data_IF_889002599031
#
_entry.id   IF_889002599031
#
_cell.length_a   1.000
_cell.length_b   1.000
_cell.length_c   1.000
_cell.angle_alpha   90.00
_cell.angle_beta   90.00
_cell.angle_gamma   90.00
#
_symmetry.space_group_name_H-M   'P 1'
#
loop_
_entity.id
_entity.type
_entity.pdbx_description
1 polymer ?
#
# COMPACT_ATOMS: atom_id res chain seq x y z
N UNK A 1 -9.18 22.78 -26.53
CA UNK A 1 -9.84 21.45 -26.73
C UNK A 1 -9.05 20.71 -27.74
N UNK A 2 -8.95 19.76 -27.89
CA UNK A 2 -7.39 18.76 -28.53
C UNK A 2 -8.86 17.65 -29.27
N UNK A 3 -8.78 17.54 -30.82
CA UNK A 3 -9.80 16.86 -31.36
C UNK A 3 -9.55 16.33 -32.79
N UNK A 4 -8.01 16.33 -33.16
CA UNK A 4 -8.06 16.08 -34.59
C UNK A 4 -7.27 15.19 -34.88
N UNK A 5 -6.94 14.70 -35.88
CA UNK A 5 -5.64 13.75 -36.13
C UNK A 5 -4.62 14.50 -36.56
N UNK A 6 -5.39 15.66 -37.43
CA UNK A 6 -4.19 16.82 -38.02
C UNK A 6 -3.39 18.01 -36.97
N UNK A 7 -3.76 17.88 -35.95
CA UNK A 7 -3.34 18.68 -34.73
C UNK A 7 -2.02 18.74 -33.97
N UNK A 8 -1.37 19.89 -34.20
CA UNK A 8 0.06 19.95 -33.43
C UNK A 8 -0.36 19.88 -31.78
N UNK A 9 0.76 18.89 -30.95
CA UNK A 9 0.56 19.01 -30.06
C UNK A 9 2.38 19.27 -29.21
N UNK A 10 1.93 19.81 -28.13
CA UNK A 10 3.39 20.20 -27.31
C UNK A 10 4.13 18.57 -26.63
N UNK A 11 5.33 18.48 -26.89
CA UNK A 11 5.79 17.21 -26.81
C UNK A 11 7.34 17.79 -25.36
N UNK A 12 6.85 18.45 -24.41
CA UNK A 12 7.03 18.73 -23.03
C UNK A 12 8.94 19.77 -23.59
N UNK A 13 8.99 20.09 -24.48
CA UNK A 13 10.21 21.09 -24.37
C UNK A 13 9.46 22.39 -24.55
N UNK A 14 9.54 23.06 -23.29
CA UNK A 14 9.50 24.81 -23.22
C UNK A 14 10.70 25.46 -22.49
N UNK A 15 11.06 26.54 -23.40
CA UNK A 15 11.37 27.78 -22.94
C UNK A 15 10.71 28.58 -22.33
N UNK A 16 11.11 29.06 -21.12
CA UNK A 16 9.98 30.88 -20.26
C UNK A 16 11.45 31.26 -20.13
N UNK A 17 11.25 32.55 -20.97
CA UNK A 17 12.19 33.80 -20.63
C UNK A 17 11.63 34.25 -19.77
N UNK A 18 12.31 35.61 -19.26
CA UNK A 18 11.88 36.05 -17.79
C UNK A 18 10.93 36.81 -17.99
N UNK A 19 10.57 37.03 -18.84
CA UNK A 19 8.69 38.50 -19.11
C UNK A 19 7.87 37.52 -18.55
N UNK A 20 7.66 36.23 -19.14
CA UNK A 20 7.16 34.97 -19.54
C UNK A 20 6.81 34.34 -18.08
N UNK A 21 7.96 33.66 -17.17
CA UNK A 21 8.45 33.48 -15.84
C UNK A 21 7.71 34.10 -14.97
N UNK A 22 8.09 35.69 -15.10
CA UNK A 22 7.40 36.82 -13.83
C UNK A 22 6.05 36.55 -13.93
N UNK A 23 5.33 36.91 -15.31
CA UNK A 23 3.96 36.77 -15.24
C UNK A 23 3.36 35.63 -14.62
N UNK A 24 3.84 34.74 -15.84
CA UNK A 24 3.15 33.00 -14.65
C UNK A 24 3.70 32.76 -13.36
N UNK A 25 4.18 33.33 -12.77
CA UNK A 25 4.47 33.31 -11.45
C UNK A 25 3.62 34.13 -10.57
N UNK A 26 3.01 35.70 -11.31
CA UNK A 26 1.96 36.03 -10.52
C UNK A 26 0.83 35.30 -10.97
N UNK A 27 0.31 34.39 -11.63
CA UNK A 27 -0.55 33.99 -12.22
C UNK A 27 -0.69 32.66 -11.10
N UNK A 28 -0.09 32.34 -10.78
CA UNK A 28 0.39 30.78 -9.84
C UNK A 28 0.79 30.78 -8.34
N UNK A 29 1.39 32.13 -8.36
CA UNK A 29 0.83 32.74 -6.71
C UNK A 29 -0.69 33.59 -6.48
N UNK A 30 -1.14 33.59 -7.32
CA UNK A 30 -2.75 33.99 -7.05
C UNK A 30 -3.58 33.10 -6.99
N UNK A 31 -3.49 31.64 -7.72
CA UNK A 31 -3.93 30.91 -7.82
C UNK A 31 -4.19 29.53 -7.58
N UNK A 32 -2.59 29.33 -6.82
CA UNK A 32 -2.18 27.81 -6.84
C UNK A 32 -3.13 27.30 -6.06
N UNK A 33 -3.30 28.18 -4.26
CA UNK A 33 -4.39 27.80 -2.95
C UNK A 33 -6.12 27.50 -3.55
N UNK A 34 -6.60 27.85 -5.08
CA UNK A 34 -7.49 27.65 -5.29
C UNK A 34 -8.28 26.20 -5.49
N UNK A 35 -9.20 25.56 -4.69
CA UNK A 35 -9.63 25.09 -5.00
C UNK A 35 -9.88 24.24 -6.51
N UNK A 36 -10.09 24.68 -6.97
CA UNK A 36 -10.00 24.23 -8.91
C UNK A 36 -8.52 24.51 -9.57
N UNK A 37 -7.68 25.17 -8.96
CA UNK A 37 -6.46 24.99 -9.30
C UNK A 37 -5.66 23.34 -9.05
N UNK A 38 -6.15 22.83 -7.82
CA UNK A 38 -5.57 21.55 -6.89
C UNK A 38 -5.19 20.54 -8.44
N UNK A 39 -5.57 20.39 -9.12
CA UNK A 39 -5.30 19.01 -9.72
C UNK A 39 -5.19 19.36 -11.50
N UNK A 40 -4.63 20.83 -11.58
CA UNK A 40 -4.47 21.75 -13.06
C UNK A 40 -2.54 21.71 -13.15
N UNK A 41 -2.04 20.88 -14.61
CA UNK A 41 -1.36 21.21 -14.84
C UNK A 41 -0.47 22.30 -15.15
N UNK A 42 0.65 22.38 -15.54
CA UNK A 42 1.07 24.18 -15.88
C UNK A 42 0.05 24.79 -17.11
N UNK A 43 0.30 24.04 -18.00
CA UNK A 43 -0.60 23.53 -19.23
C UNK A 43 -2.32 23.96 -19.56
N UNK A 44 -2.32 23.74 -18.42
CA UNK A 44 -3.80 23.89 -17.91
C UNK A 44 -3.84 25.26 -17.32
N UNK A 45 -3.22 26.12 -16.96
CA UNK A 45 -3.43 27.46 -16.51
C UNK A 45 -2.53 28.29 -17.50
N UNK A 46 -1.84 27.77 -18.44
CA UNK A 46 -1.60 28.83 -19.76
C UNK A 46 -2.28 28.58 -20.60
N UNK A 47 -3.17 27.92 -20.89
CA UNK A 47 -4.20 27.92 -21.83
C UNK A 47 -5.57 28.86 -21.28
N UNK A 48 -5.94 28.92 -20.45
CA UNK A 48 -7.06 29.68 -19.14
C UNK A 48 -6.69 31.14 -19.57
N UNK A 49 -4.86 31.02 -19.45
CA UNK A 49 -4.68 32.98 -19.38
C UNK A 49 -3.63 33.05 -21.10
N UNK A 50 -3.84 32.50 -21.74
CA UNK A 50 -3.48 32.17 -23.27
C UNK A 50 -3.53 33.45 -23.86
N UNK A 51 -4.64 34.32 -23.89
CA UNK A 51 -4.55 36.03 -24.05
C UNK A 51 -3.32 36.40 -23.46
N UNK A 52 -2.76 36.32 -22.52
CA UNK A 52 -1.85 37.36 -21.70
C UNK A 52 -0.62 37.10 -21.77
N UNK A 53 -0.40 35.61 -22.53
CA UNK A 53 0.73 35.36 -23.18
C UNK A 53 1.18 35.80 -24.97
N UNK A 54 2.11 35.66 -25.21
CA UNK A 54 2.90 35.34 -26.16
C UNK A 54 3.89 34.10 -26.43
N UNK A 55 3.48 32.78 -26.89
CA UNK A 55 4.58 31.72 -26.70
C UNK A 55 4.51 31.16 -28.55
N UNK A 56 5.96 31.19 -28.83
CA UNK A 56 6.36 30.85 -30.20
C UNK A 56 6.62 29.44 -30.06
N UNK A 57 5.79 29.02 -31.34
CA UNK A 57 5.53 27.77 -31.57
C UNK A 57 7.55 27.43 -32.63
N UNK A 58 8.16 26.55 -32.14
CA UNK A 58 9.29 26.14 -32.83
C UNK A 58 8.96 24.50 -33.16
N UNK A 59 8.57 24.64 -34.57
CA UNK A 59 7.94 23.19 -34.97
C UNK A 59 8.95 22.30 -35.46
N UNK A 60 9.02 21.17 -35.44
CA UNK A 60 10.00 20.03 -35.53
C UNK A 60 9.31 18.60 -36.54
N UNK A 61 9.76 18.55 -37.61
CA UNK A 61 9.91 17.19 -38.40
C UNK A 61 9.74 15.79 -37.71
N UNK A 62 8.83 14.74 -37.78
CA UNK A 62 9.35 13.61 -37.60
C UNK A 62 10.38 12.61 -37.90
N UNK A 63 11.17 11.86 -37.72
CA UNK A 63 11.27 11.60 -35.92
C UNK A 63 12.48 12.49 -35.12
N UNK A 64 12.84 13.64 -35.14
CA UNK A 64 13.30 14.33 -34.34
C UNK A 64 13.92 14.37 -33.14
N UNK A 65 12.28 14.05 -32.67
CA UNK A 65 12.10 13.86 -31.40
C UNK A 65 11.43 12.49 -31.13
N UNK A 66 12.22 11.77 -30.05
CA UNK A 66 11.24 10.35 -30.04
C UNK A 66 10.87 10.37 -28.07
N UNK A 67 9.80 10.25 -28.11
CA UNK A 67 9.02 9.88 -26.31
C UNK A 67 9.01 8.61 -26.41
N UNK A 68 9.37 8.12 -25.12
CA UNK A 68 9.22 6.54 -24.83
C UNK A 68 8.38 6.83 -23.34
N UNK A 69 7.38 5.98 -23.26
CA UNK A 69 6.16 5.91 -22.36
C UNK A 69 6.94 4.35 -21.47
N UNK A 70 7.73 4.03 -22.56
CA UNK A 70 7.91 2.10 -21.98
C UNK A 70 9.17 1.98 -22.15
N UNK A 71 9.72 0.81 -21.60
CA UNK A 71 11.07 0.34 -21.88
C UNK A 71 10.64 -0.75 -23.27
N UNK A 72 9.75 -0.94 -23.24
CA UNK A 72 9.90 -2.16 -24.90
C UNK A 72 9.65 -1.23 -26.45
N UNK A 73 9.04 0.12 -26.33
CA UNK A 73 9.34 1.55 -27.14
C UNK A 73 10.78 1.38 -27.15
N UNK A 74 11.61 1.91 -26.21
CA UNK A 74 13.12 2.59 -26.46
C UNK A 74 13.82 0.87 -26.88
N UNK A 75 13.42 -0.39 -26.69
CA UNK A 75 13.92 -1.78 -27.14
C UNK A 75 13.99 -1.60 -28.79
N UNK A 76 12.65 -1.34 -29.17
CA UNK A 76 12.20 -1.20 -30.52
C UNK A 76 13.08 0.01 -31.19
N UNK A 77 13.00 0.78 -30.70
CA UNK A 77 14.00 2.08 -31.12
C UNK A 77 15.29 1.85 -31.13
N UNK A 78 15.79 1.17 -30.29
CA UNK A 78 17.26 1.27 -30.32
C UNK A 78 17.53 -0.41 -29.56
N UNK A 79 17.57 -1.74 -30.07
CA UNK A 79 18.04 -2.93 -30.14
C UNK A 79 19.32 -3.12 -28.82
N UNK A 80 20.34 -2.04 -28.80
CA UNK A 80 21.17 -2.27 -27.93
C UNK A 80 20.19 -2.26 -26.28
N UNK A 81 19.16 -1.57 -26.11
CA UNK A 81 18.47 -1.84 -24.57
C UNK A 81 17.95 -3.09 -24.64
N UNK A 82 17.71 -4.38 -25.39
CA UNK A 82 17.58 -5.58 -25.12
C UNK A 82 18.34 -6.84 -24.19
N UNK A 83 19.78 -6.08 -24.56
CA UNK A 83 20.94 -6.99 -23.55
C UNK A 83 21.24 -6.28 -22.61
N UNK A 84 21.86 -4.84 -22.81
CA UNK A 84 22.69 -3.99 -22.20
C UNK A 84 21.90 -2.94 -21.38
N UNK A 85 20.68 -3.57 -20.47
CA UNK A 85 20.48 -2.90 -19.10
C UNK A 85 20.95 -2.86 -17.98
N UNK A 86 22.01 -1.98 -17.51
CA UNK A 86 22.34 -2.13 -16.10
C UNK A 86 21.42 -1.48 -15.46
N UNK A 87 20.54 -2.33 -15.02
CA UNK A 87 19.72 -2.46 -13.74
C UNK A 87 19.93 -3.46 -12.64
N UNK A 88 20.35 -3.48 -11.51
CA UNK A 88 20.10 -4.34 -10.62
C UNK A 88 18.94 -5.30 -10.66
N UNK A 89 17.48 -4.08 -10.43
CA UNK A 89 16.26 -5.01 -11.07
C UNK A 89 16.23 -5.88 -11.99
N UNK A 90 16.61 -6.10 -12.75
CA UNK A 90 16.63 -6.62 -13.97
C UNK A 90 17.58 -7.67 -13.86
N UNK A 91 18.46 -7.96 -13.26
CA UNK A 91 19.41 -8.76 -12.66
C UNK A 91 18.91 -9.48 -11.48
N UNK A 92 18.43 -9.12 -10.68
CA UNK A 92 17.31 -9.80 -9.30
C UNK A 92 16.40 -10.62 -10.10
N UNK A 93 15.77 -10.22 -11.50
CA UNK A 93 14.74 -10.73 -11.92
C UNK A 93 15.58 -11.73 -12.43
N UNK A 94 16.12 -12.12 -13.36
CA UNK A 94 17.14 -13.22 -13.94
C UNK A 94 17.77 -14.00 -12.82
N UNK A 95 17.87 -13.19 -12.32
CA UNK A 95 18.64 -14.21 -11.07
C UNK A 95 17.27 -15.77 -9.99
N UNK A 96 16.29 -14.90 -9.90
CA UNK A 96 15.15 -15.56 -9.63
C UNK A 96 14.51 -16.21 -10.69
N UNK A 97 14.26 -15.69 -11.71
CA UNK A 97 13.06 -16.46 -12.77
C UNK A 97 13.92 -17.57 -13.72
N UNK A 98 15.24 -17.21 -14.03
CA UNK A 98 15.93 -17.98 -14.61
C UNK A 98 15.83 -17.24 -16.41
N UNK A 99 15.33 -16.30 -16.78
CA UNK A 99 15.00 -15.93 -18.06
C UNK A 99 16.43 -14.83 -18.21
N UNK A 100 15.89 -14.39 -19.58
CA UNK A 100 17.14 -13.52 -20.10
C UNK A 100 16.76 -12.12 -19.95
N UNK A 101 17.21 -10.94 -20.19
CA UNK A 101 17.23 -9.87 -19.56
C UNK A 101 16.32 -9.43 -20.97
N UNK A 102 16.25 -9.94 -22.24
CA UNK A 102 15.37 -9.70 -23.74
C UNK A 102 13.92 -10.46 -23.67
N UNK A 103 13.97 -11.35 -22.42
CA UNK A 103 12.34 -11.79 -22.07
C UNK A 103 11.68 -11.13 -21.13
N UNK A 104 12.35 -9.85 -20.59
CA UNK A 104 11.52 -8.92 -19.64
C UNK A 104 10.74 -7.91 -20.22
N UNK A 105 9.64 -8.22 -20.75
CA UNK A 105 9.09 -7.18 -20.64
C UNK A 105 7.71 -6.50 -20.16
N UNK A 106 7.16 -5.51 -21.12
CA UNK A 106 5.59 -4.82 -20.55
C UNK A 106 5.74 -4.30 -19.34
N UNK A 107 7.26 -3.64 -18.63
CA UNK A 107 7.73 -3.53 -17.51
C UNK A 107 7.10 -1.70 -17.42
N UNK A 108 6.15 -1.53 -16.08
CA UNK A 108 5.68 -0.57 -15.85
C UNK A 108 5.17 -0.49 -14.35
N UNK A 109 5.09 1.14 -13.70
CA UNK A 109 5.38 1.11 -12.42
C UNK A 109 3.75 1.10 -11.90
N UNK A 110 3.22 0.08 -11.15
CA UNK A 110 2.18 -0.03 -9.93
C UNK A 110 2.03 1.53 -8.99
N UNK A 111 0.91 1.71 -9.14
CA UNK A 111 0.59 3.01 -8.38
C UNK A 111 0.15 3.25 -7.32
N UNK A 112 -0.01 1.63 -6.88
CA UNK A 112 -0.39 1.21 -5.91
C UNK A 112 0.42 0.85 -4.28
N UNK A 113 0.20 1.66 -3.33
CA UNK A 113 0.83 1.74 -2.33
C UNK A 113 1.78 2.68 -2.08
N UNK A 114 1.74 3.43 -0.35
CA UNK A 114 2.37 3.87 0.41
C UNK A 114 3.91 4.13 0.64
N UNK A 115 4.38 2.78 0.42
CA UNK A 115 5.53 2.67 1.39
C UNK A 115 6.66 2.02 0.08
N UNK A 116 6.37 1.32 -0.42
CA UNK A 116 6.85 0.65 -1.39
C UNK A 116 7.04 0.77 -2.97
N UNK A 117 8.01 0.93 -3.81
CA UNK A 117 7.80 0.98 -5.59
C UNK A 117 7.64 -0.35 -5.82
N UNK A 118 6.93 -0.63 -6.55
CA UNK A 118 6.59 -1.95 -7.29
C UNK A 118 6.45 -1.50 -8.93
N UNK A 119 6.60 -2.39 -9.64
CA UNK A 119 6.66 -2.62 -10.83
C UNK A 119 6.14 -3.85 -11.75
N UNK A 120 5.26 -3.75 -12.44
CA UNK A 120 4.91 -4.89 -13.28
C UNK A 120 5.61 -5.24 -14.25
N UNK A 121 6.07 -7.09 -14.63
CA UNK A 121 6.71 -7.13 -16.30
C UNK A 121 6.35 -8.17 -16.35
N UNK A 122 5.84 -8.76 -17.48
CA UNK A 122 5.88 -10.57 -17.82
C UNK A 122 7.43 -10.74 -18.27
N UNK A 123 7.27 -12.07 -18.65
CA UNK A 123 8.28 -13.25 -18.97
C UNK A 123 7.53 -14.15 -19.91
N UNK A 124 8.00 -15.05 -20.77
CA UNK A 124 7.85 -16.23 -21.36
C UNK A 124 6.99 -17.13 -20.85
N UNK A 125 7.38 -16.83 -19.21
CA UNK A 125 6.40 -17.81 -18.08
C UNK A 125 5.49 -17.09 -17.46
N UNK A 126 4.93 -15.92 -17.64
CA UNK A 126 4.26 -15.00 -17.16
C UNK A 126 4.49 -13.55 -16.83
N UNK A 127 3.42 -13.17 -15.86
CA UNK A 127 3.03 -12.30 -15.38
C UNK A 127 3.51 -12.12 -13.68
N UNK A 128 4.43 -11.06 -13.40
CA UNK A 128 4.70 -10.39 -11.79
C UNK A 128 4.71 -9.36 -11.69
N UNK A 129 5.26 -9.25 -10.36
CA UNK A 129 5.33 -8.09 -9.52
C UNK A 129 6.89 -7.93 -8.97
N UNK A 130 7.36 -6.87 -9.42
CA UNK A 130 8.76 -6.63 -8.75
C UNK A 130 8.29 -5.37 -7.42
N UNK A 131 9.07 -6.11 -6.16
CA UNK A 131 8.14 -5.10 -5.28
C UNK A 131 10.14 -4.35 -4.99
N UNK A 132 10.27 -3.18 -4.71
CA UNK A 132 11.30 -2.65 -4.26
C UNK A 132 11.10 -1.80 -2.95
N UNK A 133 12.03 -2.09 -1.89
CA UNK A 133 11.17 -1.98 -0.85
C UNK A 133 11.90 -0.02 -0.87
N UNK A 134 10.74 0.66 -0.41
CA UNK A 134 10.77 2.28 -0.16
C UNK A 134 11.91 2.83 0.88
N UNK A 135 12.17 3.95 0.79
CA UNK A 135 13.11 4.60 1.29
C UNK A 135 12.57 4.59 2.93
N UNK A 136 13.85 4.44 3.96
CA UNK A 136 13.42 4.13 5.38
C UNK A 136 12.17 3.06 6.24
N UNK A 137 11.77 1.90 5.16
CA UNK A 137 11.17 1.17 5.89
C UNK A 137 12.35 -0.32 6.26
N UNK A 138 13.40 -0.06 6.35
CA UNK A 138 14.56 -0.87 6.76
C UNK A 138 14.52 -0.50 8.32
N UNK A 139 13.73 0.59 9.21
CA UNK A 139 13.68 0.58 10.42
C UNK A 139 12.34 -0.12 10.97
N UNK A 140 11.38 -0.01 10.02
CA UNK A 140 9.92 -0.40 10.34
C UNK A 140 9.97 -1.82 10.18
N UNK A 141 10.72 -2.56 9.09
CA UNK A 141 9.48 -3.87 8.47
C UNK A 141 11.21 -4.97 8.58
N UNK A 142 10.88 -5.78 9.35
CA UNK A 142 11.62 -7.06 10.15
C UNK A 142 11.36 -7.87 8.70
N UNK A 143 12.03 -7.94 7.89
CA UNK A 143 12.00 -8.95 6.44
C UNK A 143 12.81 -10.12 7.10
N UNK A 144 12.93 -10.42 7.76
CA UNK A 144 13.61 -12.07 8.29
C UNK A 144 11.83 -12.52 8.82
N UNK A 145 11.13 -11.63 9.28
CA UNK A 145 10.09 -12.32 9.76
C UNK A 145 8.96 -12.21 8.59
N UNK A 146 9.12 -11.15 7.67
CA UNK A 146 8.09 -11.09 6.28
C UNK A 146 8.17 -12.51 5.48
N UNK A 147 9.62 -12.61 5.37
CA UNK A 147 10.02 -13.92 4.41
C UNK A 147 9.51 -15.03 5.39
N UNK A 148 9.59 -15.33 6.11
CA UNK A 148 8.80 -16.71 6.82
C UNK A 148 7.29 -16.74 7.33
N UNK A 149 6.97 -15.51 7.18
CA UNK A 149 5.61 -15.80 7.33
C UNK A 149 5.16 -15.65 5.49
N UNK A 150 5.53 -15.05 4.84
CA UNK A 150 5.28 -15.68 3.16
C UNK A 150 5.28 -17.11 2.80
N UNK A 151 6.64 -17.73 3.15
CA UNK A 151 6.96 -19.25 3.12
C UNK A 151 5.87 -19.85 3.84
N UNK A 152 5.34 -19.07 5.23
CA UNK A 152 4.37 -20.08 6.08
C UNK A 152 2.62 -19.79 5.12
N UNK A 153 2.41 -18.47 4.64
CA UNK A 153 0.88 -18.42 3.35
C UNK A 153 1.34 -18.87 2.59
N UNK A 154 2.35 -19.40 1.81
CA UNK A 154 2.45 -20.04 0.64
C UNK A 154 2.32 -21.37 0.80
N UNK A 155 2.69 -22.19 1.97
CA UNK A 155 2.51 -23.59 2.40
C UNK A 155 1.26 -23.79 2.90
N UNK A 156 0.75 -22.54 3.21
CA UNK A 156 -0.81 -22.53 3.81
C UNK A 156 -1.83 -22.53 2.63
N UNK A 157 -1.34 -22.20 1.62
CA UNK A 157 -2.47 -21.91 0.15
C UNK A 157 -2.75 -20.37 0.43
N UNK A 158 -2.41 -19.89 1.30
CA UNK A 158 -3.05 -18.25 1.88
C UNK A 158 -2.27 -17.28 0.88
N UNK A 159 -1.46 -17.38 0.49
CA UNK A 159 -0.64 -16.35 -0.78
C UNK A 159 -0.33 -17.58 -1.74
N UNK A 160 -0.69 -17.73 -2.91
CA UNK A 160 -0.55 -17.98 -4.22
C UNK A 160 0.69 -17.10 -5.00
N UNK A 161 0.46 -15.97 -4.57
CA UNK A 161 1.52 -14.86 -5.62
C UNK A 161 3.00 -14.64 -4.82
N UNK A 162 3.71 -14.89 -3.85
CA UNK A 162 4.52 -14.95 -3.52
C UNK A 162 5.74 -16.13 -4.15
N UNK A 163 6.59 -15.70 -4.69
CA UNK A 163 7.49 -16.43 -5.28
C UNK A 163 9.28 -16.38 -4.56
N UNK A 164 9.81 -15.21 -4.34
CA UNK A 164 10.90 -14.95 -3.89
C UNK A 164 10.55 -13.65 -3.18
N UNK A 165 11.70 -13.64 -1.74
CA UNK A 165 12.08 -12.22 -0.92
C UNK A 165 13.56 -12.25 -0.66
N UNK A 166 14.09 -11.18 -1.19
CA UNK A 166 15.75 -10.78 -0.67
C UNK A 166 15.51 -10.64 0.83
N UNK A 167 15.33 -11.24 2.34
CA UNK A 167 15.36 -10.36 3.48
C UNK A 167 16.49 -9.52 3.92
N UNK A 168 17.47 -9.17 3.09
CA UNK A 168 18.76 -8.47 3.19
C UNK A 168 18.73 -7.39 2.83
N UNK A 169 17.84 -7.20 1.34
CA UNK A 169 17.65 -6.16 0.17
C UNK A 169 16.46 -5.71 0.16
N UNK A 170 15.57 -6.78 0.74
CA UNK A 170 13.57 -6.07 1.01
C UNK A 170 13.02 -5.91 -0.13
N UNK A 171 14.09 -6.68 -1.68
CA UNK A 171 13.35 -6.28 -2.71
C UNK A 171 12.36 -7.86 -2.84
N UNK A 172 11.08 -8.09 -3.38
CA UNK A 172 10.50 -9.00 -3.48
C UNK A 172 9.76 -8.91 -4.84
N UNK A 173 9.84 -10.60 -5.62
CA UNK A 173 8.91 -10.96 -6.55
C UNK A 173 8.15 -11.70 -6.05
N UNK A 174 6.71 -11.31 -7.19
CA UNK A 174 5.27 -11.93 -7.07
C UNK A 174 4.63 -12.44 -8.12
N UNK A 175 4.10 -13.12 -8.39
CA UNK A 175 3.14 -13.28 -9.39
C UNK A 175 1.80 -12.20 -9.48
N UNK A 176 1.85 -11.75 -10.84
CA UNK A 176 0.82 -10.82 -11.03
C UNK A 176 -0.68 -11.42 -11.32
N UNK A 177 -1.53 -10.96 -10.57
CA UNK A 177 -3.16 -11.45 -10.93
C UNK A 177 -3.50 -10.69 -11.69
N UNK A 178 -4.04 -11.24 -13.21
CA UNK A 178 -4.94 -9.89 -13.79
C UNK A 178 -6.32 -9.88 -13.32
N UNK A 179 -7.00 -9.07 -13.60
CA UNK A 179 -8.29 -8.50 -13.40
C UNK A 179 -8.76 -9.03 -11.61
N UNK A 180 -7.65 -9.28 -10.87
CA UNK A 180 -8.35 -9.93 -9.43
C UNK A 180 -9.00 -8.24 -9.04
N UNK A 181 -10.11 -8.56 -7.88
CA UNK A 181 -10.59 -7.69 -7.15
C UNK A 181 -10.41 -8.01 -5.90
N UNK A 182 -10.31 -6.90 -5.41
CA UNK A 182 -10.63 -6.64 -3.89
C UNK A 182 -11.27 -7.38 -3.05
N UNK A 183 -11.31 -8.17 -1.74
CA UNK A 183 -12.46 -8.53 -0.87
C UNK A 183 -13.78 -7.65 -0.28
N UNK A 184 -14.88 -8.03 -0.66
CA UNK A 184 -16.40 -7.09 -0.22
C UNK A 184 -16.70 -7.96 1.23
N UNK A 185 -16.51 -7.40 1.75
CA UNK A 185 -17.05 -7.99 3.48
C UNK A 185 -18.61 -7.83 3.62
N UNK A 186 -18.84 -7.27 2.73
CA UNK A 186 -20.68 -7.28 2.74
C UNK A 186 -21.18 -8.98 1.84
N UNK A 187 -20.21 -9.24 1.28
CA UNK A 187 -19.99 -10.53 0.62
C UNK A 187 -20.10 -12.04 1.26
N UNK A 188 -21.04 -12.25 2.12
CA UNK A 188 -21.12 -13.36 3.08
C UNK A 188 -19.37 -14.41 2.88
N UNK A 189 -19.46 -15.09 1.83
CA UNK A 189 -18.79 -16.03 1.50
C UNK A 189 -17.41 -15.57 1.06
N UNK A 190 -16.97 -14.44 0.88
CA UNK A 190 -15.82 -13.64 1.16
C UNK A 190 -15.60 -13.62 2.44
N UNK A 191 -16.47 -12.86 2.94
CA UNK A 191 -16.45 -12.68 4.78
C UNK A 191 -15.85 -13.84 5.33
N UNK A 192 -16.73 -14.97 5.15
CA UNK A 192 -16.41 -16.67 5.52
C UNK A 192 -15.03 -17.04 5.32
N UNK A 193 -14.78 -16.89 4.00
CA UNK A 193 -13.37 -16.97 3.39
C UNK A 193 -11.91 -16.03 4.33
N UNK A 194 -12.51 -15.37 4.21
CA UNK A 194 -11.12 -14.14 4.85
C UNK A 194 -10.98 -14.90 6.67
N UNK A 195 -12.10 -14.54 7.41
CA UNK A 195 -12.37 -15.71 8.39
C UNK A 195 -11.68 -16.53 8.72
N UNK A 196 -11.81 -18.01 7.84
CA UNK A 196 -11.18 -19.24 7.78
C UNK A 196 -9.67 -19.35 7.10
N UNK A 197 -9.26 -17.80 6.71
CA UNK A 197 -7.80 -17.94 6.56
C UNK A 197 -7.01 -17.48 7.42
N UNK A 198 -7.57 -16.25 8.17
CA UNK A 198 -7.45 -15.98 9.15
C UNK A 198 -6.86 -16.92 10.26
N UNK A 199 -8.24 -17.73 11.01
CA UNK A 199 -8.34 -18.90 11.46
C UNK A 199 -6.64 -19.69 11.30
N UNK A 200 -7.02 -20.11 10.24
CA UNK A 200 -5.48 -21.12 9.66
C UNK A 200 -4.25 -20.94 9.67
N UNK A 201 -3.85 -19.74 9.47
CA UNK A 201 -2.78 -18.73 10.22
C UNK A 201 -2.65 -19.36 11.48
N UNK A 202 -3.78 -18.55 12.16
CA UNK A 202 -3.49 -18.23 13.69
C UNK A 202 -3.50 -20.18 14.21
N UNK A 203 -3.95 -21.08 13.36
CA UNK A 203 -4.02 -22.25 13.86
C UNK A 203 -2.18 -23.03 13.77
N UNK A 204 -1.94 -22.57 12.76
CA UNK A 204 -0.34 -22.95 12.38
C UNK A 204 0.82 -22.56 13.15
N UNK A 205 1.84 -23.69 13.15
CA UNK A 205 2.85 -24.41 14.30
C UNK A 205 4.23 -22.86 14.06
N UNK A 206 3.68 -22.21 12.60
CA UNK A 206 4.55 -21.30 12.24
C UNK A 206 4.92 -20.27 13.77
N UNK A 207 6.48 -20.27 13.73
CA UNK A 207 6.84 -19.19 14.53
C UNK A 207 8.12 -18.10 13.61
N UNK A 208 7.64 -16.80 14.31
CA UNK A 208 8.57 -15.53 13.89
C UNK A 208 9.50 -14.91 15.01
N UNK A 209 10.45 -14.37 15.43
CA UNK A 209 11.48 -13.70 16.23
C UNK A 209 10.42 -12.14 16.37
N UNK A 210 9.68 -11.64 15.33
CA UNK A 210 8.77 -10.60 15.35
C UNK A 210 7.97 -10.49 16.23
N UNK A 211 7.60 -9.68 17.48
CA UNK A 211 6.34 -9.39 17.77
C UNK A 211 5.59 -7.84 17.73
N UNK A 212 4.42 -8.42 17.37
CA UNK A 212 3.34 -7.49 17.28
C UNK A 212 2.49 -7.45 17.92
N UNK A 213 2.16 -5.83 18.74
CA UNK A 213 1.33 -5.72 19.66
C UNK A 213 0.53 -4.23 19.08
N UNK A 214 -0.28 -3.76 19.10
CA UNK A 214 -1.05 -2.50 18.41
C UNK A 214 -0.71 -1.83 19.64
N UNK A 215 -0.45 -1.82 21.24
CA UNK A 215 -0.19 -0.97 21.75
C UNK A 215 1.36 -0.59 21.92
N UNK A 216 2.41 -1.51 21.75
CA UNK A 216 3.60 -1.29 21.03
C UNK A 216 3.76 -0.59 20.23
N UNK A 217 3.46 -0.70 18.95
CA UNK A 217 3.67 0.12 17.91
C UNK A 217 2.71 0.98 17.99
N UNK A 218 1.43 1.38 18.05
CA UNK A 218 1.06 2.78 18.95
C UNK A 218 1.83 4.06 19.44
N UNK A 219 2.37 3.46 20.70
CA UNK A 219 3.27 4.03 21.35
C UNK A 219 4.76 4.18 20.82
N UNK A 220 5.05 2.97 19.62
CA UNK A 220 6.17 3.58 18.87
C UNK A 220 5.90 5.14 18.27
N UNK A 221 4.52 5.09 17.51
CA UNK A 221 4.02 6.08 16.28
C UNK A 221 4.05 7.45 17.37
N UNK A 222 3.29 7.29 18.57
CA UNK A 222 3.47 8.28 19.75
C UNK A 222 4.90 8.91 19.76
N UNK A 223 5.70 8.14 20.09
CA UNK A 223 6.94 8.82 20.24
C UNK A 223 7.69 9.29 19.12
N UNK A 224 7.20 8.93 17.94
CA UNK A 224 7.85 9.58 16.89
C UNK A 224 7.17 11.10 16.86
N UNK A 225 6.24 10.90 16.43
CA UNK A 225 5.38 12.04 16.90
C UNK A 225 5.64 12.86 17.08
N UNK A 226 5.91 12.68 19.05
CA UNK A 226 6.06 13.72 19.82
C UNK A 226 7.37 14.09 19.82
N UNK A 227 8.39 13.33 19.01
CA UNK A 227 9.88 14.03 18.84
C UNK A 227 9.96 15.16 17.49
N UNK A 228 8.94 14.74 17.02
CA UNK A 228 8.62 16.16 15.91
C UNK A 228 7.78 17.82 16.52
N UNK A 229 6.80 16.85 17.34
CA UNK A 229 6.50 18.32 18.33
C UNK A 229 5.50 17.73 18.81
N UNK A 230 4.47 19.04 19.75
CA UNK A 230 3.47 18.61 20.45
C UNK A 230 2.41 17.66 19.40
N UNK A 231 1.75 16.81 20.21
CA UNK A 231 0.60 16.44 19.91
C UNK A 231 -0.27 17.89 18.99
N UNK A 232 -1.18 17.53 17.62
CA UNK A 232 -2.18 18.33 17.01
C UNK A 232 -3.77 18.20 17.51
N UNK A 233 -3.69 16.78 18.30
CA UNK A 233 -4.96 16.23 18.50
C UNK A 233 -5.19 16.42 19.61
N UNK A 234 -6.15 17.14 20.45
CA UNK A 234 -6.55 17.80 21.83
C UNK A 234 -6.25 16.45 22.28
N UNK A 235 -7.71 15.41 22.55
CA UNK A 235 -8.13 14.53 23.13
C UNK A 235 -6.84 13.09 22.65
N UNK A 236 -5.57 13.59 22.37
CA UNK A 236 -4.89 12.25 22.16
C UNK A 236 -4.51 11.71 23.48
N UNK A 237 -4.13 12.23 24.84
CA UNK A 237 -3.76 12.05 26.20
C UNK A 237 -4.51 10.82 26.93
N UNK A 238 -5.81 11.52 26.45
CA UNK A 238 -7.00 10.65 26.66
C UNK A 238 -7.22 9.34 26.30
N UNK A 239 -6.86 9.40 25.34
CA UNK A 239 -7.09 8.61 24.20
C UNK A 239 -6.29 7.60 24.52
N UNK A 240 -4.49 7.87 25.08
CA UNK A 240 -3.61 6.79 24.96
C UNK A 240 -3.65 6.28 26.43
N UNK A 241 -4.37 6.88 27.26
CA UNK A 241 -4.79 6.80 29.14
C UNK A 241 -5.89 5.87 28.79
N UNK A 242 -6.58 5.31 28.23
CA UNK A 242 -7.55 4.42 27.91
C UNK A 242 -6.95 3.41 26.88
N UNK A 243 -6.12 3.50 25.95
CA UNK A 243 -5.46 2.65 25.14
C UNK A 243 -4.78 1.73 26.43
N UNK A 244 -4.15 2.48 27.31
CA UNK A 244 -3.57 2.18 28.07
C UNK A 244 -4.02 1.03 29.22
N UNK A 245 -5.13 1.30 29.85
CA UNK A 245 -6.04 0.43 30.38
C UNK A 245 -6.23 -0.18 29.53
N UNK A 246 -6.92 -0.55 28.75
CA UNK A 246 -7.52 -1.56 27.56
C UNK A 246 -6.16 -2.74 27.60
N UNK A 247 -5.15 -2.00 27.37
CA UNK A 247 -4.19 -3.05 27.19
C UNK A 247 -3.64 -3.93 28.41
N UNK A 248 -4.13 -3.60 29.58
CA UNK A 248 -4.01 -4.26 30.61
C UNK A 248 -5.00 -5.33 30.66
N UNK A 249 -6.37 -5.12 30.22
CA UNK A 249 -7.16 -5.71 30.09
C UNK A 249 -7.21 -7.28 28.87
N UNK A 250 -6.36 -6.55 28.26
CA UNK A 250 -6.22 -7.47 26.88
C UNK A 250 -5.10 -8.54 27.23
N UNK A 251 -4.23 -7.82 27.85
CA UNK A 251 -2.74 -8.96 28.21
C UNK A 251 -3.43 -9.71 29.55
N UNK A 252 -4.19 -9.68 30.33
CA UNK A 252 -4.62 -10.37 30.96
C UNK A 252 -5.89 -11.64 30.70
N UNK A 253 -6.59 -11.11 30.04
CA UNK A 253 -7.12 -12.20 28.88
C UNK A 253 -6.70 -12.94 27.84
N UNK A 254 -5.42 -12.42 27.21
CA UNK A 254 -4.76 -13.16 26.20
C UNK A 254 -4.09 -14.36 26.44
N UNK A 255 -3.82 -15.45 24.69
CA UNK A 255 -3.68 -16.68 25.12
C UNK A 255 -2.37 -16.68 24.53
N UNK A 256 -1.75 -17.46 23.98
CA UNK A 256 -0.13 -17.88 23.28
C UNK A 256 -0.23 -17.29 22.40
N UNK A 257 0.77 -16.18 22.41
CA UNK A 257 0.85 -15.47 20.79
C UNK A 257 1.27 -16.50 19.24
N UNK A 258 0.06 -16.11 18.20
CA UNK A 258 0.17 -16.42 17.33
C UNK A 258 1.23 -15.88 15.98
N UNK A 259 1.21 -16.40 15.26
CA UNK A 259 1.42 -16.01 13.84
C UNK A 259 0.32 -15.36 13.17
N UNK A 260 0.77 -13.79 13.26
CA UNK A 260 -0.50 -13.37 12.69
C UNK A 260 -0.05 -11.90 11.23
N UNK A 261 -1.26 -11.65 10.39
CA UNK A 261 -0.56 -11.00 9.43
C UNK A 261 -0.74 -9.58 9.89
N UNK A 262 -1.38 -8.87 10.57
CA UNK A 262 -1.27 -7.58 11.40
C UNK A 262 -2.11 -6.69 10.40
N UNK A 263 -1.80 -6.89 9.04
CA UNK A 263 -2.52 -5.58 7.64
C UNK A 263 -3.46 -6.23 7.62
N UNK A 264 -4.62 -6.90 8.10
CA UNK A 264 -5.38 -7.61 7.34
C UNK A 264 -6.45 -7.30 7.04
N UNK A 265 -7.01 -6.94 6.07
CA UNK A 265 -7.87 -5.89 5.38
C UNK A 265 -7.86 -6.42 4.17
N UNK A 266 -9.43 -5.63 3.61
CA UNK A 266 -10.21 -6.24 2.37
C UNK A 266 -9.15 -5.87 0.75
N UNK A 267 -7.78 -5.03 1.20
CA UNK A 267 -7.38 -4.28 0.34
C UNK A 267 -6.12 -5.79 -0.36
N UNK A 268 -6.10 -6.01 0.46
CA UNK A 268 -4.98 -6.97 0.71
C UNK A 268 -5.24 -8.71 0.56
N UNK A 269 -7.05 -8.71 0.05
CA UNK A 269 -6.72 -9.98 -0.32
C UNK A 269 -7.56 -9.25 -1.93
N UNK A 270 -6.56 -10.61 -2.77
CA UNK A 270 -6.65 -10.52 -4.24
C UNK A 270 -7.49 -11.94 -5.06
N UNK A 271 -8.38 -11.75 -5.08
CA UNK A 271 -9.48 -12.45 -5.73
C UNK A 271 -9.90 -12.53 -7.07
N UNK A 272 -8.97 -13.85 -7.66
CA UNK A 272 -9.15 -14.43 -9.26
C UNK A 272 -10.30 -14.43 -9.87
N UNK A 273 -10.47 -14.25 -11.18
CA UNK A 273 -12.06 -14.77 -12.20
C UNK A 273 -12.60 -15.98 -11.92
N UNK A 274 -11.41 -16.78 -10.91
CA UNK A 274 -12.21 -18.38 -10.93
C UNK A 274 -12.48 -18.30 -9.23
N UNK A 275 -12.55 -17.09 -8.26
CA UNK A 275 -12.62 -16.99 -6.77
C UNK A 275 -11.65 -17.89 -6.01
N UNK A 276 -10.29 -17.88 -6.57
CA UNK A 276 -9.31 -18.27 -5.86
C UNK A 276 -8.64 -16.96 -4.91
N UNK A 277 -8.66 -16.78 -3.96
CA UNK A 277 -8.16 -15.72 -2.55
C UNK A 277 -6.41 -15.78 -2.76
N UNK A 278 -5.75 -14.56 -2.80
CA UNK A 278 -4.98 -14.63 -1.78
C UNK A 278 -4.64 -13.33 -1.22
N UNK A 279 -4.04 -14.08 0.25
CA UNK A 279 -3.66 -12.56 1.42
C UNK A 279 -2.37 -12.24 0.65
N UNK A 280 -2.17 -11.07 0.01
CA UNK A 280 -1.04 -10.26 0.12
C UNK A 280 -0.34 -9.45 1.06
N UNK A 281 0.51 -8.77 0.96
CA UNK A 281 1.15 -7.74 2.09
C UNK A 281 1.73 -7.85 3.33
N UNK A 282 2.41 -9.05 3.49
CA UNK A 282 2.91 -9.70 5.08
C UNK A 282 3.60 -9.02 5.73
N UNK A 283 4.36 -7.32 5.50
CA UNK A 283 5.06 -6.73 6.21
C UNK A 283 5.05 -6.47 7.58
N UNK A 284 4.09 -6.62 7.69
CA UNK A 284 3.76 -6.10 9.19
C UNK A 284 3.50 -7.42 10.08
N UNK A 285 4.12 -8.80 9.81
CA UNK A 285 3.17 -10.13 10.18
C UNK A 285 4.66 -10.23 11.44
N UNK A 286 3.95 -11.14 12.24
CA UNK A 286 4.66 -10.86 13.56
C UNK A 286 3.65 -12.10 14.55
N UNK A 287 4.42 -12.37 15.87
CA UNK A 287 3.39 -13.14 16.73
C UNK A 287 2.63 -12.00 17.28
N UNK A 288 1.30 -12.78 17.66
CA UNK A 288 0.68 -11.43 18.42
C UNK A 288 -0.29 -12.20 18.74
N UNK A 289 -1.37 -11.37 19.76
CA UNK A 289 -2.82 -11.70 19.75
C UNK A 289 -3.44 -12.24 18.57
N UNK A 290 -4.71 -13.20 18.42
CA UNK A 290 -5.01 -13.50 17.38
C UNK A 290 -6.29 -12.87 16.65
N UNK A 291 -6.57 -12.23 17.76
CA UNK A 291 -7.51 -10.76 17.33
C UNK A 291 -6.86 -9.79 16.96
N UNK A 292 -5.89 -9.32 16.72
CA UNK A 292 -5.11 -8.19 15.96
C UNK A 292 -5.99 -8.40 14.46
N UNK A 293 -6.12 -9.56 14.04
CA UNK A 293 -6.36 -9.47 12.53
C UNK A 293 -7.61 -9.28 12.44
N UNK A 294 -7.93 -9.66 13.34
CA UNK A 294 -9.58 -9.31 13.56
C UNK A 294 -10.22 -7.94 13.59
N UNK A 295 -9.16 -7.31 14.46
CA UNK A 295 -9.24 -5.17 14.68
C UNK A 295 -9.07 -4.94 13.49
N UNK A 296 -7.99 -4.77 12.90
CA UNK A 296 -7.44 -4.43 11.58
C UNK A 296 -8.82 -4.76 10.84
N UNK A 297 -9.21 -5.48 10.61
CA UNK A 297 -10.04 -6.16 9.58
C UNK A 297 -11.55 -5.15 10.21
N UNK A 298 -12.02 -5.20 11.53
CA UNK A 298 -13.39 -4.58 11.69
C UNK A 298 -13.19 -3.02 11.29
N UNK A 299 -11.85 -2.42 11.78
CA UNK A 299 -11.90 -1.25 11.57
C UNK A 299 -11.53 -0.64 10.31
N UNK A 300 -10.63 -1.44 9.49
CA UNK A 300 -10.68 -0.98 7.74
C UNK A 300 -11.89 -1.13 6.94
N UNK A 301 -12.52 -2.48 7.32
CA UNK A 301 -13.71 -2.75 6.52
C UNK A 301 -14.86 -1.53 7.01
N UNK A 302 -14.83 -1.14 7.96
CA UNK A 302 -15.52 0.11 8.85
C UNK A 302 -16.91 -0.78 9.19
N UNK A 303 -17.23 -2.50 9.96
CA UNK A 303 -17.96 -3.24 10.39
C UNK A 303 -18.96 -2.57 11.35
N UNK A 304 -19.70 -2.60 10.96
CA UNK A 304 -21.07 -2.53 12.73
C UNK A 304 -21.00 -3.64 13.52
N UNK A 305 -21.46 -3.63 14.52
CA UNK A 305 -21.64 -4.66 15.43
C UNK A 305 -22.40 -5.77 15.05
N UNK A 306 -23.29 -5.99 14.45
CA UNK A 306 -23.65 -7.24 14.08
C UNK A 306 -22.75 -7.99 13.11
N UNK A 307 -22.38 -7.15 11.67
CA UNK A 307 -21.10 -8.04 10.98
C UNK A 307 -20.19 -8.35 11.61
N UNK A 308 -19.46 -7.08 12.96
CA UNK A 308 -18.56 -7.87 13.75
C UNK A 308 -18.78 -9.41 14.43
N UNK A 309 -19.78 -9.60 14.54
CA UNK A 309 -20.38 -11.01 15.22
C UNK A 309 -20.45 -12.30 14.55
N UNK A 310 -20.54 -11.39 13.18
CA UNK A 310 -20.88 -12.40 11.68
C UNK A 310 -20.06 -12.72 11.64
N UNK A 311 -18.75 -12.07 11.49
CA UNK A 311 -16.82 -12.48 11.20
C UNK A 311 -16.79 -13.43 12.09
N UNK A 312 -16.57 -12.75 13.55
CA UNK A 312 -16.55 -13.92 14.65
C UNK A 312 -16.84 -15.04 14.47
N UNK A 313 -18.28 -15.19 14.13
CA UNK A 313 -19.05 -16.47 13.69
C UNK A 313 -18.75 -17.04 12.86
N UNK A 314 -18.15 -16.99 11.86
CA UNK A 314 -17.20 -17.70 10.67
C UNK A 314 -15.55 -17.76 11.25
N UNK A 315 -15.11 -16.94 12.04
CA UNK A 315 -13.72 -17.30 12.35
C UNK A 315 -13.86 -18.84 13.78
N UNK A 316 -15.13 -18.63 14.85
CA UNK A 316 -14.65 -20.04 15.29
C UNK A 316 -15.48 -20.96 14.74
N UNK A 317 -16.12 -21.01 13.73
CA UNK A 317 -17.62 -21.52 13.32
C UNK A 317 -18.98 -21.68 14.13
N UNK A 318 -18.78 -20.97 15.21
CA UNK A 318 -19.51 -20.96 15.69
C UNK A 318 -19.89 -19.91 17.00
N UNK A 319 -21.21 -19.38 17.11
CA UNK A 319 -21.35 -17.94 18.30
C UNK A 319 -20.22 -17.86 19.18
N UNK A 320 -19.81 -16.64 19.17
CA UNK A 320 -18.68 -16.33 19.67
C UNK A 320 -19.14 -16.16 21.57
N UNK A 321 -18.59 -16.79 22.62
CA UNK A 321 -18.62 -16.58 23.39
C UNK A 321 -18.49 -14.87 23.90
N UNK A 322 -18.88 -14.55 25.67
CA UNK A 322 -18.90 -13.17 25.98
C UNK A 322 -17.88 -12.66 26.40
N UNK A 323 -16.56 -14.11 26.30
CA UNK A 323 -15.66 -13.37 26.38
C UNK A 323 -14.77 -13.10 25.59
N UNK A 324 -14.91 -14.26 24.43
CA UNK A 324 -14.18 -13.88 23.31
C UNK A 324 -14.73 -12.48 22.50
N UNK A 325 -15.85 -12.48 22.47
CA UNK A 325 -16.58 -11.15 22.29
C UNK A 325 -15.88 -10.01 22.36
N UNK A 326 -15.89 -10.17 23.79
CA UNK A 326 -15.39 -8.43 25.08
C UNK A 326 -14.03 -8.40 24.40
N UNK A 327 -12.83 -9.98 24.36
CA UNK A 327 -11.68 -9.60 24.00
C UNK A 327 -11.61 -9.37 22.65
N UNK A 328 -12.12 -9.86 21.19
CA UNK A 328 -11.97 -8.75 20.40
C UNK A 328 -12.53 -7.71 20.22
N UNK A 329 -13.47 -7.17 20.44
CA UNK A 329 -14.07 -5.47 20.53
C UNK A 329 -13.04 -4.93 20.94
N UNK A 330 -12.27 -5.43 22.28
CA UNK A 330 -10.99 -5.09 22.79
C UNK A 330 -10.12 -4.29 21.57
N UNK A 331 -9.40 -5.67 20.81
CA UNK A 331 -8.78 -5.04 19.81
C UNK A 331 -9.06 -4.65 18.65
N UNK A 332 -10.24 -4.41 18.18
CA UNK A 332 -10.65 -3.49 17.49
C UNK A 332 -10.73 -2.08 18.17
N UNK A 333 -11.20 -1.77 18.81
CA UNK A 333 -10.45 -0.59 19.74
C UNK A 333 -8.85 -0.28 19.94
N UNK A 334 -8.11 -0.73 20.13
CA UNK A 334 -6.59 -1.08 20.14
C UNK A 334 -6.06 -0.73 18.71
N UNK A 335 -6.67 -1.49 17.52
CA UNK A 335 -5.93 -1.37 16.21
C UNK A 335 -6.74 0.28 15.33
N UNK A 336 -7.92 0.62 16.09
CA UNK A 336 -8.20 2.03 16.12
C UNK A 336 -7.42 2.76 16.21
N UNK A 337 -6.97 2.74 17.68
CA UNK A 337 -5.88 4.02 18.16
C UNK A 337 -4.49 3.48 17.75
N UNK A 338 -3.65 2.15 17.36
CA UNK A 338 -2.63 2.25 16.64
C UNK A 338 -3.12 2.76 15.62
N UNK A 339 -3.69 2.29 14.94
CA UNK A 339 -3.87 3.03 13.25
C UNK A 339 -4.11 4.56 12.89
N UNK A 340 -4.77 5.35 14.31
CA UNK A 340 -4.86 6.27 14.38
C UNK A 340 -3.34 7.05 14.59
N UNK A 341 -2.59 6.53 15.27
CA UNK A 341 -1.17 7.18 15.71
C UNK A 341 -0.24 6.81 14.56
N UNK A 342 -0.20 5.82 13.61
CA UNK A 342 0.28 5.79 12.68
C UNK A 342 -0.50 6.74 11.18
N UNK A 343 -1.34 7.03 11.34
CA UNK A 343 -1.94 7.76 10.42
C UNK A 343 -1.57 9.50 10.24
N UNK A 344 -1.68 9.88 11.78
CA UNK A 344 -1.02 11.04 12.10
C UNK A 344 0.88 11.34 11.72
N UNK A 345 1.56 10.28 11.88
CA UNK A 345 2.89 10.61 11.83
C UNK A 345 3.27 10.36 10.04
N UNK A 346 2.23 9.63 9.26
CA UNK A 346 2.00 9.72 7.51
C UNK A 346 1.59 11.04 7.69
N UNK A 347 0.76 11.72 8.13
CA UNK A 347 0.59 12.85 7.57
C UNK A 347 1.44 13.79 8.05
N UNK A 348 2.32 13.47 9.46
CA UNK A 348 3.20 14.14 9.69
C UNK A 348 4.67 14.27 9.09
N UNK A 349 4.80 13.12 7.98
CA UNK A 349 5.53 13.31 7.16
C UNK A 349 5.14 14.09 5.66
N UNK A 350 3.91 14.39 5.47
CA UNK A 350 3.88 15.03 4.62
C UNK A 350 3.29 13.92 3.11
N UNK A 351 2.41 12.80 3.72
CA UNK A 351 1.73 11.94 3.15
C UNK A 351 0.06 12.41 3.44
N UNK A 352 -0.91 12.00 2.52
CA UNK A 352 -1.98 12.38 2.55
C UNK A 352 -2.35 10.73 2.70
N UNK A 353 -3.03 10.54 3.97
CA UNK A 353 -3.65 9.28 4.21
C UNK A 353 -5.18 9.24 3.99
N UNK A 354 -5.70 10.63 3.58
CA UNK A 354 -7.20 10.87 3.17
C UNK A 354 -8.35 10.41 4.67
N UNK A 355 -9.52 9.29 4.26
CA UNK A 355 -10.08 9.33 4.94
C UNK A 355 -9.35 8.43 6.21
N UNK A 356 -8.60 7.36 5.86
CA UNK A 356 -8.32 6.94 6.84
C UNK A 356 -8.12 7.31 8.41
N UNK A 357 -7.60 8.20 8.87
CA UNK A 357 -7.01 9.14 9.30
C UNK A 357 -8.59 9.15 10.53
N UNK A 358 -9.89 9.71 9.63
CA UNK A 358 -11.45 10.08 10.81
C UNK A 358 -11.69 8.36 10.67
N UNK A 359 -11.62 7.52 9.86
CA UNK A 359 -11.52 6.09 10.43
C UNK A 359 -11.01 5.42 11.85
N UNK A 360 -10.05 5.57 11.60
CA UNK A 360 -8.95 4.96 12.41
C UNK A 360 -9.30 5.70 14.38
N UNK A 361 -9.69 7.00 13.96
CA UNK A 361 -9.88 7.98 15.52
C UNK A 361 -11.52 7.24 15.81
N UNK A 362 -12.32 7.48 14.89
CA UNK A 362 -14.15 6.73 15.31
C UNK A 362 -14.08 5.30 16.29
N UNK A 363 -12.86 4.31 15.88
CA UNK A 363 -12.94 3.16 16.24
C UNK A 363 -11.59 2.75 17.23
N UNK A 364 -10.93 4.14 17.72
CA UNK A 364 -10.01 4.22 19.00
C UNK A 364 -10.53 5.50 20.07
N UNK A 365 -11.58 5.49 19.73
CA UNK A 365 -12.41 6.72 20.90
C UNK A 365 -13.38 5.46 21.41
#
# INVERSE_FOLDING_TARGET
TVGGTDEWYMIGHVFFDRVFSAHFREILEAEYDLPQTRDKLWENLYVEHIKEFDMQIRRYDQPIIHEFDSLDELRDFDPLFLENLDSEIFDNIVAVLGCDKSEIHNVYPLKQGLTNLSCHFSTNDGEWVYRHPGVGTELLIDRAAEKTALETARTLGLDNTFVFENPRRGWKISRFIPNCKNLDPKNDAQLQKAMTMARQLHESDATVERRFSFYDEGRNYERSLLARGPMSVNDWQEMSDQAAKLNEYLMADGGEPVLCHNDFFGLNFLIDENGNTSLIDWEYAGMGDYANDFGTFCVCEQLTEEEMRRALGHYFGRTPTDAEWRHNLGQVGMAGWCWYAWALLKEAEGENVGEWSHIYYRYGK
#
